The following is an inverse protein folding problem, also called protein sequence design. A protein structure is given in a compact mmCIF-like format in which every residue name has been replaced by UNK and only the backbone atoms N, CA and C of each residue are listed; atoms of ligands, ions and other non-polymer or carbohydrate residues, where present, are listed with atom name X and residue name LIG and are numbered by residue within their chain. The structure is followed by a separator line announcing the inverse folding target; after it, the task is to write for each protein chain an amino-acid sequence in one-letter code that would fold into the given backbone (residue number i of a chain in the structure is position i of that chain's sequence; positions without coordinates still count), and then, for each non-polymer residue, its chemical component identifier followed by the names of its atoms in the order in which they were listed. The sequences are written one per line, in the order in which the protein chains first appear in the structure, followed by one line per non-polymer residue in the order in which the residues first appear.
data_IF_851519490887
#
_entry.id   IF_851519490887
#
_cell.length_a   1.000
_cell.length_b   1.000
_cell.length_c   1.000
_cell.angle_alpha   90.00
_cell.angle_beta   90.00
_cell.angle_gamma   90.00
#
_symmetry.space_group_name_H-M   'P 1'
#
loop_
_entity.id
_entity.type
_entity.pdbx_description
1 polymer ?
#
# COMPACT_ATOMS: atom_id res chain seq x y z
N UNK A 1 -1.31 -19.43 -29.38
CA UNK A 1 -2.44 -19.15 -28.34
C UNK A 1 -1.14 -17.81 -27.38
N UNK A 2 -1.89 -16.87 -27.97
CA UNK A 2 -1.20 -15.90 -26.77
C UNK A 2 -2.35 -15.59 -25.91
N UNK A 3 -1.55 -15.55 -24.83
CA UNK A 3 -2.37 -15.12 -23.31
C UNK A 3 -2.20 -13.69 -23.21
N UNK A 4 -3.29 -12.63 -23.54
CA UNK A 4 -3.32 -11.51 -23.66
C UNK A 4 -3.72 -11.30 -21.49
N UNK A 5 -2.66 -11.24 -20.72
CA UNK A 5 -2.73 -11.08 -19.41
C UNK A 5 -3.50 -9.15 -19.40
N UNK A 6 -4.72 -9.40 -18.98
CA UNK A 6 -5.79 -8.28 -19.26
C UNK A 6 -4.97 -8.04 -17.50
N UNK A 7 -4.03 -7.30 -17.47
CA UNK A 7 -3.82 -6.98 -15.59
C UNK A 7 -4.61 -5.09 -15.72
N UNK A 8 -5.80 -5.38 -15.84
CA UNK A 8 -6.46 -4.02 -15.43
C UNK A 8 -7.64 -4.31 -14.08
N UNK A 9 -6.97 -4.06 -13.27
CA UNK A 9 -7.04 -3.04 -12.44
C UNK A 9 -5.65 -1.70 -11.76
N UNK A 10 -4.73 -1.15 -12.39
CA UNK A 10 -3.49 -0.61 -12.10
C UNK A 10 -4.48 0.84 -11.42
N UNK A 11 -5.03 1.47 -11.52
CA UNK A 11 -6.35 2.90 -11.30
C UNK A 11 -6.48 2.99 -9.61
N UNK A 12 -7.14 1.70 -9.67
CA UNK A 12 -7.53 1.51 -7.89
C UNK A 12 -6.38 1.36 -7.18
N UNK A 13 -5.56 0.37 -7.55
CA UNK A 13 -4.31 -0.47 -7.02
C UNK A 13 -3.63 0.60 -6.56
N UNK A 14 -3.05 1.24 -7.49
CA UNK A 14 -1.92 2.44 -7.11
C UNK A 14 -2.18 3.87 -6.48
N UNK A 15 -3.45 4.14 -7.30
CA UNK A 15 -3.56 5.51 -6.26
C UNK A 15 -4.28 5.25 -4.87
N UNK A 16 -4.51 4.25 -4.59
CA UNK A 16 -5.15 3.72 -3.29
C UNK A 16 -3.68 3.75 -2.59
N UNK A 17 -2.68 2.80 -2.87
CA UNK A 17 -1.49 2.61 -2.27
C UNK A 17 -1.08 3.96 -1.93
N UNK A 18 -0.89 5.02 -3.46
CA UNK A 18 0.18 5.81 -2.97
C UNK A 18 -0.98 7.34 -1.85
N UNK A 19 -2.32 7.45 -1.97
CA UNK A 19 -2.81 7.78 -1.36
C UNK A 19 -2.83 7.34 0.60
N UNK A 20 -2.64 5.84 0.75
CA UNK A 20 -2.39 5.30 1.85
C UNK A 20 -0.80 5.47 2.24
N UNK A 21 0.10 6.04 1.20
CA UNK A 21 1.21 5.89 1.64
C UNK A 21 1.74 7.10 1.88
N UNK A 22 0.58 8.45 1.17
CA UNK A 22 0.78 9.72 1.79
C UNK A 22 0.24 9.99 3.25
N UNK A 23 -1.17 8.86 3.59
CA UNK A 23 -1.56 8.90 4.32
C UNK A 23 -0.85 9.17 5.86
N UNK A 24 0.12 8.23 5.32
CA UNK A 24 0.77 7.40 6.61
C UNK A 24 2.39 8.16 6.52
N UNK A 25 2.61 8.83 5.78
CA UNK A 25 3.48 9.61 6.36
C UNK A 25 3.25 11.01 6.98
N UNK A 26 1.89 11.28 6.41
CA UNK A 26 1.62 12.91 7.36
C UNK A 26 0.73 12.39 8.90
N UNK A 27 0.71 10.92 9.03
CA UNK A 27 0.53 10.95 10.35
C UNK A 27 1.04 11.93 11.63
N UNK A 28 0.58 12.26 12.08
CA UNK A 28 1.29 12.99 13.68
C UNK A 28 1.27 12.28 14.73
N UNK A 29 0.12 11.19 15.29
CA UNK A 29 -0.05 10.54 16.27
C UNK A 29 -0.13 8.73 15.76
N UNK A 30 0.45 8.44 16.93
CA UNK A 30 0.76 6.66 16.37
C UNK A 30 -0.63 5.99 16.80
N UNK A 31 -1.60 6.38 17.00
CA UNK A 31 -3.13 6.28 16.71
C UNK A 31 -3.23 5.73 15.39
N UNK A 32 -3.10 7.05 14.53
CA UNK A 32 -3.47 6.95 13.07
C UNK A 32 -2.15 6.26 12.55
N UNK A 33 -1.34 6.72 12.92
CA UNK A 33 -0.20 5.36 12.34
C UNK A 33 -0.12 3.72 11.98
N UNK A 34 -0.76 3.64 13.54
CA UNK A 34 -1.71 2.01 13.78
C UNK A 34 -2.94 1.53 12.78
N UNK A 35 -3.96 2.72 12.54
CA UNK A 35 -5.11 2.49 11.94
C UNK A 35 -4.75 2.21 10.41
N UNK A 36 -3.68 3.04 10.37
CA UNK A 36 -2.89 2.80 8.64
C UNK A 36 -2.26 1.40 8.59
N UNK A 37 -2.28 1.26 8.89
CA UNK A 37 -0.78 -0.23 9.17
C UNK A 37 -1.69 -1.23 8.79
N UNK A 38 -3.05 -1.21 10.11
CA UNK A 38 -4.08 -2.05 9.87
C UNK A 38 -4.72 -2.38 8.56
N UNK A 39 -5.08 -1.04 7.93
CA UNK A 39 -5.73 -0.62 6.73
C UNK A 39 -4.93 -1.40 5.98
N UNK A 40 -3.60 -1.22 5.64
CA UNK A 40 -2.56 -1.89 4.32
C UNK A 40 -2.52 -3.54 5.22
N UNK A 41 -2.09 -3.87 6.14
CA UNK A 41 -2.83 -5.60 6.56
C UNK A 41 -3.57 -6.02 5.99
N UNK A 42 -4.91 -5.38 5.96
CA UNK A 42 -6.44 -5.84 5.44
C UNK A 42 -6.04 -5.83 3.66
N UNK A 43 -5.39 -5.01 3.16
CA UNK A 43 -5.15 -4.87 1.57
C UNK A 43 -4.34 -6.11 1.61
N UNK A 44 -3.60 -6.20 2.37
CA UNK A 44 -2.57 -7.55 2.09
C UNK A 44 -3.16 -9.14 2.15
N UNK A 45 -3.81 -9.10 2.68
CA UNK A 45 -4.73 -9.86 2.94
C UNK A 45 -5.46 -10.54 1.99
N UNK A 46 -6.25 -9.48 0.75
CA UNK A 46 -7.00 -9.60 -0.37
C UNK A 46 -6.26 -9.59 -1.35
N UNK A 47 -4.72 -8.88 -1.28
CA UNK A 47 -3.89 -8.89 -2.63
C UNK A 47 -2.47 -9.83 -2.24
N UNK A 48 -2.73 -11.36 -2.29
CA UNK A 48 -1.71 -12.30 -1.94
C UNK A 48 -0.21 -11.43 -3.27
N UNK A 49 0.81 -11.19 -3.08
CA UNK A 49 1.65 -10.96 -4.10
C UNK A 49 2.43 -9.38 -4.26
N UNK A 50 1.64 -8.90 -3.49
CA UNK A 50 1.66 -7.32 -3.02
C UNK A 50 1.80 -6.96 -1.45
N UNK A 51 2.38 -6.21 -0.85
CA UNK A 51 2.83 -5.75 0.66
C UNK A 51 2.67 -3.89 0.93
N UNK A 52 1.48 -3.82 1.01
CA UNK A 52 1.49 -2.70 1.33
C UNK A 52 1.76 -2.32 3.11
N UNK A 53 1.76 -2.98 3.62
CA UNK A 53 2.46 -2.69 5.00
C UNK A 53 4.12 -2.94 4.83
N UNK A 54 4.77 -3.60 3.99
CA UNK A 54 5.52 -3.38 3.86
C UNK A 54 6.58 -1.68 2.99
N UNK A 55 5.92 -1.33 2.10
CA UNK A 55 5.71 -0.18 1.71
C UNK A 55 5.56 1.06 2.84
N UNK A 56 4.75 0.80 3.47
CA UNK A 56 4.40 2.05 4.63
C UNK A 56 5.88 1.87 5.69
N UNK A 57 6.15 0.76 6.24
CA UNK A 57 7.40 0.97 6.78
C UNK A 57 8.49 1.23 5.98
N UNK A 58 8.66 0.96 4.85
CA UNK A 58 9.88 1.32 3.92
C UNK A 58 9.87 2.91 3.74
N UNK A 59 8.38 3.74 3.21
CA UNK A 59 8.36 4.77 3.49
C UNK A 59 8.58 5.96 4.76
N UNK A 60 8.53 5.25 5.82
CA UNK A 60 8.96 5.28 7.13
C UNK A 60 10.58 6.17 7.04
N UNK A 61 11.56 4.79 6.89
CA UNK A 61 12.40 4.36 6.82
C UNK A 61 13.20 5.44 6.10
N UNK A 62 12.65 6.02 4.79
CA UNK A 62 13.31 7.03 3.72
C UNK A 62 14.18 6.18 2.60
N UNK A 63 13.77 4.64 3.03
CA UNK A 63 13.98 3.68 1.87
C UNK A 63 13.07 3.67 0.58
N UNK A 64 12.68 4.00 -0.19
CA UNK A 64 11.75 3.77 -1.35
C UNK A 64 12.50 3.32 -2.54
N UNK A 65 12.75 2.16 -2.15
CA UNK A 65 13.71 1.43 -3.25
C UNK A 65 12.92 1.19 -4.79
#
# INVERSE_FOLDING_TARGET
MSLTLITSAPSSDAAYREGLIRRYLAARDRFAELALLAEAARYDKANPGASLTDELLGASLGDVA
#
